data_IF_538218888442
#
_entry.id   IF_538218888442
#
_cell.length_a   1.000
_cell.length_b   1.000
_cell.length_c   1.000
_cell.angle_alpha   90.00
_cell.angle_beta   90.00
_cell.angle_gamma   90.00
#
_symmetry.space_group_name_H-M   'P 1'
#
loop_
_entity.id
_entity.type
_entity.pdbx_description
1 polymer ?
#
# COMPACT_ATOMS: atom_id res chain seq x y z
N UNK A 1 15.64 22.18 -24.48
CA UNK A 1 15.81 20.36 -22.92
C UNK A 1 14.54 21.41 -21.91
N UNK A 2 13.35 20.62 -22.20
CA UNK A 2 12.47 20.80 -20.75
C UNK A 2 12.89 20.56 -19.46
N UNK A 3 12.07 21.46 -18.99
CA UNK A 3 12.31 21.37 -17.12
C UNK A 3 10.98 21.24 -16.57
N UNK A 4 10.73 20.14 -16.37
CA UNK A 4 9.35 19.74 -15.46
C UNK A 4 9.68 20.00 -14.06
N UNK A 5 9.27 20.48 -13.21
CA UNK A 5 9.22 20.58 -11.39
C UNK A 5 8.14 19.83 -11.25
N UNK A 6 8.10 19.00 -10.54
CA UNK A 6 6.97 18.33 -9.82
C UNK A 6 7.35 18.39 -8.42
N UNK A 7 5.70 19.06 -7.52
CA UNK A 7 5.96 19.75 -6.08
C UNK A 7 4.68 17.86 -5.44
N UNK A 8 5.38 17.58 -4.80
CA UNK A 8 4.84 16.08 -4.18
C UNK A 8 4.45 16.64 -2.93
N UNK A 9 3.27 16.23 -2.27
CA UNK A 9 2.39 16.95 -1.02
C UNK A 9 1.86 15.15 -0.68
N UNK A 10 2.76 14.39 0.54
CA UNK A 10 2.77 13.28 1.13
C UNK A 10 2.52 12.89 2.57
N UNK A 11 1.45 12.44 2.89
CA UNK A 11 1.22 11.67 4.46
C UNK A 11 1.96 10.60 4.49
N UNK A 12 2.39 10.07 5.77
CA UNK A 12 2.61 8.71 5.84
C UNK A 12 1.52 7.93 6.43
N UNK A 13 0.30 8.48 6.58
CA UNK A 13 -0.29 7.72 7.14
C UNK A 13 -1.44 7.77 5.98
N UNK A 14 -1.21 7.86 4.55
CA UNK A 14 -2.54 7.74 3.47
C UNK A 14 -1.32 6.56 2.63
N UNK A 15 -2.70 5.32 2.56
CA UNK A 15 -2.30 4.70 1.83
C UNK A 15 -2.32 5.05 0.27
N UNK A 16 -2.88 6.00 -0.30
CA UNK A 16 -2.84 6.60 -1.28
C UNK A 16 -1.72 6.84 -2.01
N UNK A 17 -1.01 7.59 -0.93
CA UNK A 17 0.31 8.64 -0.90
C UNK A 17 1.27 7.72 -1.58
N UNK A 18 1.45 6.26 -1.23
CA UNK A 18 2.44 5.39 -1.38
C UNK A 18 2.18 5.24 -2.70
N UNK A 19 0.72 4.36 -3.05
CA UNK A 19 0.07 3.83 -4.42
C UNK A 19 1.11 4.92 -4.93
N UNK A 20 0.47 6.37 -5.12
CA UNK A 20 0.59 7.31 -6.01
C UNK A 20 2.04 7.45 -6.67
N UNK A 21 2.93 7.33 -5.50
CA UNK A 21 4.20 7.67 -5.53
C UNK A 21 5.31 6.75 -6.55
N UNK A 22 4.35 5.37 -6.03
CA UNK A 22 4.78 4.42 -7.19
C UNK A 22 4.58 4.38 -8.74
N UNK A 23 2.91 4.94 -9.19
CA UNK A 23 3.07 5.38 -10.40
C UNK A 23 3.45 7.11 -11.05
N UNK A 24 4.10 7.97 -9.86
CA UNK A 24 4.44 8.67 -10.34
C UNK A 24 6.13 8.11 -10.86
N UNK A 25 6.49 7.20 -10.17
CA UNK A 25 7.96 6.82 -10.55
C UNK A 25 7.87 5.74 -12.20
N UNK A 26 7.05 5.61 -12.26
CA UNK A 26 6.57 4.48 -13.49
C UNK A 26 6.60 5.72 -14.76
N UNK A 27 5.79 6.35 -14.26
CA UNK A 27 5.27 7.54 -15.28
C UNK A 27 6.86 8.62 -15.52
N UNK A 28 7.15 8.69 -14.75
CA UNK A 28 8.43 9.54 -15.05
C UNK A 28 9.38 8.39 -15.95
N UNK A 29 9.59 7.04 -15.80
CA UNK A 29 10.88 6.43 -16.62
C UNK A 29 9.87 6.29 -18.16
N UNK A 30 8.82 6.46 -17.93
CA UNK A 30 7.96 6.44 -19.44
C UNK A 30 7.85 7.61 -20.01
N UNK A 31 7.65 8.16 -19.46
CA UNK A 31 8.24 9.64 -19.69
C UNK A 31 9.67 10.43 -20.82
N UNK A 32 10.64 9.78 -19.70
CA UNK A 32 12.05 9.57 -20.47
C UNK A 32 12.47 8.73 -21.09
N UNK A 33 12.00 7.97 -21.43
CA UNK A 33 12.05 6.74 -22.42
C UNK A 33 12.22 7.76 -23.58
N UNK A 34 10.49 7.81 -23.93
CA UNK A 34 10.20 8.66 -25.02
C UNK A 34 10.89 10.62 -24.99
N UNK A 35 11.10 10.71 -24.44
CA UNK A 35 11.99 11.93 -24.42
C UNK A 35 13.32 12.33 -23.00
N UNK A 36 14.26 11.64 -23.40
CA UNK A 36 15.64 11.67 -23.21
C UNK A 36 16.69 12.76 -22.52
N UNK A 37 15.98 13.65 -23.46
CA UNK A 37 16.51 15.54 -23.11
C UNK A 37 15.62 15.72 -21.92
N UNK A 38 14.61 15.21 -21.40
CA UNK A 38 13.59 15.97 -20.49
C UNK A 38 14.41 15.56 -18.86
N UNK A 39 14.49 16.75 -18.19
CA UNK A 39 15.20 16.95 -16.86
C UNK A 39 14.15 16.97 -16.21
N UNK A 40 13.76 16.10 -14.79
CA UNK A 40 12.92 16.39 -13.96
C UNK A 40 13.28 17.06 -12.65
N UNK A 41 12.83 18.24 -11.66
CA UNK A 41 12.84 18.65 -10.89
C UNK A 41 11.73 18.14 -9.51
N UNK A 42 12.11 16.92 -8.71
CA UNK A 42 11.49 16.69 -7.70
C UNK A 42 10.84 17.54 -6.18
N UNK A 43 10.06 18.38 -5.88
CA UNK A 43 10.78 18.85 -4.28
C UNK A 43 9.12 18.05 -3.44
N UNK A 44 9.63 17.55 -2.32
CA UNK A 44 8.80 16.70 -1.60
C UNK A 44 8.46 17.98 -0.24
N UNK A 45 6.88 17.37 -0.19
CA UNK A 45 6.35 18.64 1.02
C UNK A 45 5.65 17.74 1.95
N UNK A 46 5.97 17.97 3.26
CA UNK A 46 5.05 17.04 4.11
C UNK A 46 3.73 17.38 4.03
N UNK A 47 2.42 16.40 4.35
CA UNK A 47 1.40 17.20 4.54
C UNK A 47 0.41 16.66 5.75
N UNK A 48 0.23 16.73 6.56
CA UNK A 48 -1.00 16.27 7.26
C UNK A 48 -2.39 16.15 6.96
N UNK A 49 -2.85 14.67 6.93
CA UNK A 49 -4.22 14.85 6.59
C UNK A 49 -5.01 15.14 7.98
N UNK A 50 -4.66 14.63 8.97
CA UNK A 50 -5.33 15.03 10.30
C UNK A 50 -4.79 15.43 10.97
N UNK A 51 -5.02 17.15 10.58
CA UNK A 51 -4.30 17.74 11.86
C UNK A 51 -4.44 17.81 13.46
N UNK A 52 -5.44 17.44 13.05
CA UNK A 52 -6.57 17.52 14.41
C UNK A 52 -6.17 15.65 15.26
N UNK A 53 -5.55 15.13 14.96
CA UNK A 53 -5.78 13.70 15.76
C UNK A 53 -5.40 13.39 16.42
N UNK A 54 -6.18 13.36 17.79
CA UNK A 54 -5.96 12.95 19.21
C UNK A 54 -5.25 11.46 19.16
N UNK A 55 -4.17 11.59 19.81
CA UNK A 55 -3.97 10.13 20.14
C UNK A 55 -4.91 9.51 20.99
N UNK A 56 -5.73 8.36 20.27
CA UNK A 56 -6.81 7.88 21.04
C UNK A 56 -6.04 7.30 22.45
N UNK A 57 -6.90 7.19 23.81
CA UNK A 57 -6.35 6.60 24.54
C UNK A 57 -6.18 4.94 24.33
N UNK A 58 -5.37 3.76 24.94
CA UNK A 58 -5.29 2.71 24.54
C UNK A 58 -6.91 1.85 24.58
N UNK A 59 -7.42 1.77 24.02
CA UNK A 59 -9.19 1.26 23.93
C UNK A 59 -9.85 2.02 23.21
N UNK A 60 -9.74 3.24 22.57
CA UNK A 60 -10.38 4.10 22.23
C UNK A 60 -10.20 4.54 20.55
N UNK A 61 -10.79 3.09 20.08
CA UNK A 61 -10.66 2.79 18.47
C UNK A 61 -12.22 3.81 17.97
N UNK A 62 -11.64 5.08 17.25
CA UNK A 62 -12.66 5.73 16.24
C UNK A 62 -13.11 4.33 15.24
N UNK A 63 -14.28 4.31 15.24
CA UNK A 63 -15.05 3.27 14.35
C UNK A 63 -14.38 4.00 12.22
N UNK A 64 -13.26 4.01 11.92
CA UNK A 64 -12.95 4.15 10.53
C UNK A 64 -12.24 3.06 10.15
N UNK A 65 -12.70 1.69 9.48
CA UNK A 65 -12.94 0.82 8.58
C UNK A 65 -12.91 -0.50 9.58
N UNK A 66 -14.13 -1.08 9.03
CA UNK A 66 -14.40 -2.24 10.17
C UNK A 66 -13.98 -3.45 9.53
N UNK A 67 -12.00 -3.54 9.97
CA UNK A 67 -11.68 -4.36 9.81
C UNK A 67 -11.01 -4.73 11.49
N UNK A 68 -11.24 -5.96 12.00
CA UNK A 68 -10.87 -6.08 13.60
C UNK A 68 -9.44 -5.99 13.43
N UNK A 69 -8.52 -5.03 14.26
CA UNK A 69 -6.94 -4.59 14.63
C UNK A 69 -7.35 -6.11 15.72
N UNK A 70 -6.79 -7.18 15.41
CA UNK A 70 -6.07 -8.20 16.29
C UNK A 70 -5.77 -9.27 16.27
N UNK A 71 -6.92 -10.13 15.12
CA UNK A 71 -6.69 -11.45 14.98
C UNK A 71 -5.66 -12.11 14.05
N UNK A 72 -5.41 -11.25 13.13
CA UNK A 72 -4.56 -12.06 11.68
C UNK A 72 -2.70 -12.10 11.98
N UNK A 73 -2.09 -11.82 13.07
CA UNK A 73 -0.69 -11.62 13.11
C UNK A 73 -0.54 -13.34 13.52
N UNK A 74 -1.31 -13.70 14.80
CA UNK A 74 -1.38 -15.20 15.67
C UNK A 74 -1.97 -16.47 14.81
N UNK A 75 -2.62 -15.98 13.63
CA UNK A 75 -3.14 -17.20 12.97
C UNK A 75 -2.25 -17.90 11.74
N UNK A 76 -1.13 -16.42 11.32
CA UNK A 76 -0.07 -17.03 10.36
C UNK A 76 1.06 -17.76 10.73
N UNK A 77 1.39 -17.55 11.82
CA UNK A 77 2.60 -17.67 12.76
C UNK A 77 2.60 -19.34 12.98
N UNK A 78 0.91 -19.99 13.46
CA UNK A 78 0.75 -21.22 13.90
C UNK A 78 0.57 -22.11 12.43
N UNK A 79 0.12 -21.85 11.75
CA UNK A 79 -0.26 -22.58 10.01
C UNK A 79 1.61 -22.24 9.65
N UNK A 80 2.15 -21.39 9.77
CA UNK A 80 3.86 -21.70 9.33
C UNK A 80 4.87 -22.62 10.04
N UNK A 81 4.30 -22.73 11.55
CA UNK A 81 5.24 -23.72 12.10
C UNK A 81 4.71 -25.55 11.71
N UNK A 82 3.79 -25.42 11.91
CA UNK A 82 3.06 -26.30 11.26
C UNK A 82 2.87 -26.92 10.03
N UNK A 83 3.17 -26.24 9.12
CA UNK A 83 2.75 -26.78 7.76
C UNK A 83 3.83 -26.77 6.59
N UNK A 84 5.30 -27.39 7.41
CA UNK A 84 6.55 -28.01 6.67
C UNK A 84 6.29 -29.66 7.02
N UNK A 85 5.16 -30.21 7.02
CA UNK A 85 5.54 -31.82 7.02
C UNK A 85 4.54 -32.67 5.83
N UNK A 86 3.97 -31.77 5.08
CA UNK A 86 3.10 -32.51 3.97
C UNK A 86 3.34 -32.04 2.31
N UNK A 87 3.97 -32.74 1.35
CA UNK A 87 3.94 -32.27 0.43
C UNK A 87 2.57 -32.38 -0.79
N UNK A 88 1.40 -32.21 -0.25
CA UNK A 88 0.32 -33.08 -0.98
C UNK A 88 -0.33 -32.06 -1.15
N UNK A 89 -0.26 -31.20 -0.18
CA UNK A 89 -1.20 -29.28 -0.45
C UNK A 89 -0.82 -28.60 -1.36
N UNK A 90 0.12 -28.89 -2.65
CA UNK A 90 0.19 -27.75 -3.16
C UNK A 90 -1.08 -27.75 -3.78
N UNK A 91 -2.29 -28.43 -4.57
CA UNK A 91 -3.16 -28.68 -5.49
C UNK A 91 -4.25 -27.80 -5.02
N UNK A 92 -4.99 -27.54 -3.67
CA UNK A 92 -5.86 -26.96 -3.34
C UNK A 92 -6.00 -25.13 -3.79
N UNK A 93 -4.30 -24.93 -3.43
CA UNK A 93 -4.19 -23.25 -3.41
C UNK A 93 -5.12 -23.02 -4.61
N UNK A 94 -4.82 -23.67 -5.81
CA UNK A 94 -5.34 -23.09 -6.91
C UNK A 94 -6.54 -22.66 -7.30
N UNK A 95 -7.99 -23.43 -6.15
CA UNK A 95 -9.12 -23.71 -6.27
C UNK A 95 -9.43 -22.21 -5.39
N UNK A 96 -9.12 -21.78 -4.37
CA UNK A 96 -9.28 -20.68 -3.93
C UNK A 96 -9.64 -19.34 -4.31
N UNK A 97 -9.00 -19.19 -5.85
CA UNK A 97 -9.15 -17.97 -5.93
C UNK A 97 -9.78 -17.61 -7.39
N UNK A 98 -10.73 -18.17 -7.18
CA UNK A 98 -11.76 -18.26 -8.45
C UNK A 98 -13.25 -18.19 -7.93
N UNK A 99 -13.38 -18.06 -6.03
CA UNK A 99 -14.73 -17.35 -5.75
C UNK A 99 -14.65 -16.60 -4.92
N UNK A 100 -13.99 -14.83 -5.46
CA UNK A 100 -14.48 -13.80 -4.65
C UNK A 100 -15.74 -13.22 -5.29
N UNK A 101 -17.00 -12.93 -4.49
CA UNK A 101 -17.93 -12.45 -5.06
C UNK A 101 -17.56 -10.95 -5.16
N UNK A 102 -18.67 -10.52 -6.27
CA UNK A 102 -17.73 -8.87 -6.53
C UNK A 102 -18.36 -8.34 -5.72
N UNK A 103 -17.56 -7.22 -5.31
CA UNK A 103 -17.38 -6.27 -4.15
C UNK A 103 -18.98 -5.05 -4.68
N UNK A 104 -19.67 -4.61 -3.92
CA UNK A 104 -20.21 -3.45 -4.13
C UNK A 104 -20.07 -2.07 -5.57
#
# INVERSE_FOLDING_TARGET
>A
MPRIRIDIYSDTGCPWCYIGNKYLDLAIEQFSSRNPDAVFELAWHPFFLFPNAKVSAPGQGSPVDGRPRSAEIKLSLVVFSLGLAHPALKRTILKRHSSWPPGP
#
